data_IF_871022793987
#
_entry.id   IF_871022793987
#
_cell.length_a   1.000
_cell.length_b   1.000
_cell.length_c   1.000
_cell.angle_alpha   90.00
_cell.angle_beta   90.00
_cell.angle_gamma   90.00
#
_symmetry.space_group_name_H-M   'P 1'
#
loop_
_entity.id
_entity.type
_entity.pdbx_description
1 polymer ?
#
# COMPACT_ATOMS: atom_id res chain seq x y z
N UNK A 1 15.57 12.90 40.49
CA UNK A 1 15.30 11.43 39.92
C UNK A 1 15.66 11.44 38.31
N UNK A 2 16.89 11.38 38.15
CA UNK A 2 17.36 11.42 36.77
C UNK A 2 16.68 10.25 36.07
N UNK A 3 15.76 9.85 35.25
CA UNK A 3 15.23 8.86 34.94
C UNK A 3 16.86 8.18 33.78
N UNK A 4 17.20 7.42 33.90
CA UNK A 4 18.39 6.88 32.92
C UNK A 4 17.46 6.45 32.15
N UNK A 5 17.41 7.12 31.03
CA UNK A 5 17.11 6.63 29.60
C UNK A 5 17.91 5.42 29.31
N UNK A 6 17.50 4.27 29.54
CA UNK A 6 17.95 2.96 28.96
C UNK A 6 17.13 2.40 27.71
N UNK A 7 16.79 3.13 26.86
CA UNK A 7 16.36 2.89 25.22
C UNK A 7 17.62 1.83 25.06
N UNK A 8 16.15 0.53 24.69
CA UNK A 8 17.30 -0.46 24.02
C UNK A 8 17.38 0.18 22.75
N UNK A 9 18.85 -0.18 22.06
CA UNK A 9 19.12 0.03 21.09
C UNK A 9 19.08 -1.35 20.00
N UNK A 10 17.96 -0.97 18.80
CA UNK A 10 17.66 -1.62 18.18
C UNK A 10 18.20 -1.46 16.60
N UNK A 11 19.05 -2.62 15.76
CA UNK A 11 19.28 -2.18 14.66
C UNK A 11 18.27 -3.03 13.33
N UNK A 12 17.78 -2.51 12.87
CA UNK A 12 16.75 -3.13 11.59
C UNK A 12 18.00 -3.21 10.57
N UNK A 13 17.97 -4.06 9.92
CA UNK A 13 18.96 -4.46 8.59
C UNK A 13 17.81 -4.51 7.16
N UNK A 14 17.80 -3.27 6.17
CA UNK A 14 17.57 -3.17 5.53
C UNK A 14 15.75 -2.26 5.54
N UNK A 15 15.87 -1.72 4.53
CA UNK A 15 15.16 -0.08 4.54
C UNK A 15 14.42 -0.38 3.32
N UNK A 16 13.39 -1.92 3.17
CA UNK A 16 12.17 -2.04 2.39
C UNK A 16 11.17 -1.80 3.51
N UNK A 17 9.90 -1.80 3.26
CA UNK A 17 8.75 -1.77 3.92
C UNK A 17 8.46 -2.44 4.94
N UNK A 18 9.01 -3.57 5.04
CA UNK A 18 9.04 -4.06 6.54
C UNK A 18 9.83 -3.90 7.30
N UNK A 19 10.49 -3.30 6.99
CA UNK A 19 12.19 -2.74 8.06
C UNK A 19 11.83 -1.54 8.52
N UNK A 20 10.95 -0.70 7.44
CA UNK A 20 10.49 0.88 7.86
C UNK A 20 9.84 1.02 8.57
N UNK A 21 8.32 -0.03 8.27
CA UNK A 21 7.46 0.08 9.71
C UNK A 21 8.04 -0.58 10.80
N UNK A 22 8.51 -1.44 11.02
CA UNK A 22 9.21 -1.81 12.12
C UNK A 22 10.13 -0.85 12.69
N UNK A 23 10.78 -0.39 12.22
CA UNK A 23 11.56 0.86 13.11
C UNK A 23 10.92 1.85 13.25
N UNK A 24 9.76 2.32 12.48
CA UNK A 24 8.60 3.26 12.70
C UNK A 24 8.30 3.12 14.40
N UNK A 25 7.75 1.76 13.77
CA UNK A 25 6.85 1.16 15.44
C UNK A 25 7.57 0.94 16.72
N UNK A 26 9.02 0.51 15.96
CA UNK A 26 9.84 0.03 17.84
C UNK A 26 10.58 2.11 17.97
N UNK A 27 10.46 2.54 17.27
CA UNK A 27 10.85 4.09 17.65
C UNK A 27 10.10 4.73 18.41
N UNK A 28 8.49 4.86 17.77
CA UNK A 28 7.63 5.00 18.67
C UNK A 28 7.30 4.35 20.49
N UNK A 29 7.27 3.04 20.43
CA UNK A 29 7.82 2.28 21.79
C UNK A 29 8.70 3.07 22.69
N UNK A 30 9.40 3.97 21.90
CA UNK A 30 10.79 4.22 23.12
C UNK A 30 12.33 3.53 22.51
N UNK A 31 12.30 2.66 21.77
CA UNK A 31 13.57 1.62 21.62
C UNK A 31 14.20 3.48 20.66
N UNK A 32 15.93 3.46 20.71
CA UNK A 32 16.44 4.08 19.94
C UNK A 32 16.96 2.96 18.56
N UNK A 33 16.12 3.27 17.29
CA UNK A 33 16.22 2.69 16.19
C UNK A 33 17.43 2.95 15.32
N UNK A 34 18.48 2.29 14.37
CA UNK A 34 19.12 2.07 13.51
C UNK A 34 18.87 1.58 12.37
N UNK A 35 18.18 1.76 11.34
CA UNK A 35 17.77 1.18 9.75
C UNK A 35 19.36 1.22 9.28
N UNK A 36 19.67 0.13 8.50
CA UNK A 36 21.43 -0.26 8.06
C UNK A 36 20.52 -0.68 6.34
N UNK A 37 20.90 0.18 5.46
CA UNK A 37 20.43 -0.50 4.09
C UNK A 37 21.54 -0.75 3.43
N UNK A 38 21.87 -1.84 2.59
CA UNK A 38 23.34 -1.65 1.69
C UNK A 38 22.98 -1.32 0.49
N UNK A 39 22.01 -0.46 -0.18
CA UNK A 39 21.70 0.11 -1.47
C UNK A 39 21.47 1.44 -0.70
N UNK A 40 21.77 2.47 -2.00
CA UNK A 40 21.70 3.93 -1.70
C UNK A 40 20.71 4.45 -1.69
N UNK A 41 19.31 3.63 -1.60
CA UNK A 41 17.97 4.07 -1.41
C UNK A 41 17.41 3.01 -0.51
N UNK A 42 16.00 4.07 -0.11
CA UNK A 42 15.68 3.22 0.95
C UNK A 42 13.86 3.08 -0.08
N UNK A 43 13.32 1.70 0.46
CA UNK A 43 12.34 1.27 -0.16
C UNK A 43 12.13 0.05 -0.62
N UNK A 44 13.42 -0.48 -0.55
CA UNK A 44 13.24 -1.81 -0.98
C UNK A 44 12.95 -2.40 -3.09
N UNK A 45 11.87 -2.95 -2.83
CA UNK A 45 10.92 -3.03 -3.99
C UNK A 45 10.12 -2.24 -4.45
N UNK A 46 9.68 -1.31 -3.55
CA UNK A 46 9.21 0.05 -3.81
C UNK A 46 9.84 0.62 -3.85
N UNK A 47 11.35 0.83 -3.85
CA UNK A 47 12.24 2.06 -4.39
C UNK A 47 11.94 2.47 -5.55
N UNK A 48 11.97 3.84 -6.20
CA UNK A 48 11.54 3.95 -7.42
C UNK A 48 13.16 4.14 -8.71
N UNK A 49 13.00 3.95 -9.88
CA UNK A 49 14.04 4.08 -11.01
C UNK A 49 14.53 5.19 -11.22
N UNK A 50 15.49 5.99 -10.85
CA UNK A 50 15.54 6.96 -11.94
C UNK A 50 16.58 7.08 -12.80
N UNK A 51 16.53 7.31 -14.30
CA UNK A 51 16.85 7.17 -15.65
C UNK A 51 17.03 9.04 -16.09
N UNK A 52 17.62 9.76 -15.84
CA UNK A 52 18.08 11.11 -16.40
C UNK A 52 16.77 12.20 -15.52
N UNK A 53 15.77 12.31 -16.63
CA UNK A 53 14.80 13.09 -15.80
C UNK A 53 13.46 12.46 -15.28
N UNK A 54 13.41 11.00 -16.00
CA UNK A 54 12.42 9.96 -15.50
C UNK A 54 12.25 9.08 -14.50
N UNK A 55 11.47 8.91 -14.19
CA UNK A 55 11.32 7.86 -12.53
C UNK A 55 10.03 7.10 -12.74
N UNK A 56 10.72 5.82 -12.72
CA UNK A 56 9.60 4.70 -13.07
C UNK A 56 9.66 3.82 -11.30
N UNK A 57 8.57 3.44 -11.33
CA UNK A 57 7.81 2.10 -9.91
C UNK A 57 8.93 0.95 -10.26
N UNK A 58 9.49 0.41 -9.61
CA UNK A 58 10.03 -0.86 -9.99
C UNK A 58 9.10 -2.05 -8.85
N UNK A 59 7.85 -1.91 -8.52
CA UNK A 59 7.21 -2.72 -8.15
C UNK A 59 5.83 -2.34 -7.85
N UNK A 60 5.15 -2.25 -7.11
CA UNK A 60 3.91 -1.88 -6.72
C UNK A 60 3.62 -0.56 -7.06
N UNK A 61 3.15 -0.04 -8.10
CA UNK A 61 1.85 0.80 -8.46
C UNK A 61 1.07 1.23 -7.56
N UNK A 62 0.30 0.89 -7.25
CA UNK A 62 -0.89 1.12 -6.56
C UNK A 62 -1.34 0.06 -5.34
N UNK A 63 -1.71 1.23 -4.55
CA UNK A 63 -2.60 0.83 -2.86
C UNK A 63 -3.32 0.06 -3.05
N UNK A 64 -3.51 -1.53 -3.02
CA UNK A 64 -4.56 -2.35 -2.77
C UNK A 64 -5.30 -2.25 -1.13
N UNK A 65 -4.55 -1.99 -0.23
CA UNK A 65 -4.52 -2.20 1.24
C UNK A 65 -4.50 -1.53 2.05
N UNK A 66 -4.87 0.26 1.71
CA UNK A 66 -4.73 0.97 2.29
C UNK A 66 -5.00 0.91 4.36
N UNK A 67 -6.21 -0.29 4.55
CA UNK A 67 -6.77 -0.47 5.98
C UNK A 67 -5.44 -0.91 6.62
N UNK A 68 -4.15 -1.83 5.84
CA UNK A 68 -3.01 -1.89 6.62
C UNK A 68 -1.90 -0.99 6.68
N UNK A 69 -1.97 -0.26 6.52
CA UNK A 69 -0.95 0.98 6.27
C UNK A 69 -1.43 2.17 7.59
N UNK A 70 -3.19 2.24 7.64
CA UNK A 70 -3.59 3.10 8.79
C UNK A 70 -3.33 2.49 9.90
N UNK A 71 -3.86 0.70 9.55
CA UNK A 71 -3.21 0.53 11.35
C UNK A 71 -1.78 0.79 11.85
N UNK A 72 -1.05 0.46 10.57
CA UNK A 72 0.52 0.60 11.08
C UNK A 72 1.22 2.30 11.34
N UNK A 73 0.33 3.35 10.50
CA UNK A 73 0.71 4.64 11.24
C UNK A 73 -0.42 4.48 12.53
N UNK A 74 -1.25 4.00 12.75
CA UNK A 74 -1.91 4.63 14.01
C UNK A 74 -0.84 3.46 15.16
N UNK A 75 -0.82 2.64 14.70
CA UNK A 75 0.28 1.88 16.06
C UNK A 75 1.82 2.43 16.28
N UNK A 76 1.78 3.31 14.93
CA UNK A 76 3.52 4.16 15.54
C UNK A 76 3.06 5.83 15.78
N UNK A 77 1.84 5.76 16.34
CA UNK A 77 1.36 7.04 16.85
C UNK A 77 0.89 8.15 15.66
N UNK A 78 1.30 7.80 14.57
CA UNK A 78 0.78 9.05 13.42
C UNK A 78 -0.91 8.45 12.72
N UNK A 79 -1.21 9.73 11.93
CA UNK A 79 -2.05 9.68 10.81
C UNK A 79 -1.68 9.46 9.61
N UNK A 80 -2.40 8.82 8.93
CA UNK A 80 -1.96 7.96 7.58
C UNK A 80 -1.82 9.20 6.23
N UNK A 81 -3.29 10.15 7.12
CA UNK A 81 -3.69 11.40 6.09
C UNK A 81 -3.50 12.37 6.15
N UNK A 82 -2.83 12.22 7.12
CA UNK A 82 -1.98 14.00 7.69
C UNK A 82 -0.21 13.52 6.92
N UNK A 83 0.06 12.53 6.84
CA UNK A 83 1.73 11.77 6.12
C UNK A 83 1.45 11.65 4.28
N UNK A 84 0.54 11.06 4.19
CA UNK A 84 0.78 11.00 2.43
C UNK A 84 -0.77 11.16 2.10
N UNK A 85 -0.69 11.73 0.90
CA UNK A 85 -1.59 11.85 0.04
C UNK A 85 -1.92 11.17 -0.76
N UNK A 86 -2.92 9.90 -0.94
CA UNK A 86 -4.01 9.11 -1.22
C UNK A 86 -4.86 9.77 -2.33
N UNK A 87 -5.19 9.10 -3.39
CA UNK A 87 -6.17 9.00 -4.31
C UNK A 87 -6.70 7.77 -5.22
N UNK A 88 -7.72 8.01 -5.11
CA UNK A 88 -8.62 7.18 -5.07
C UNK A 88 -8.98 6.88 -6.00
N UNK A 89 -8.10 5.62 -7.18
CA UNK A 89 -8.55 5.42 -8.73
C UNK A 89 -9.74 4.61 -9.26
N UNK A 90 -10.92 5.24 -9.99
CA UNK A 90 -11.82 5.10 -10.65
C UNK A 90 -12.24 5.65 -12.10
N UNK A 91 -11.92 4.70 -12.71
CA UNK A 91 -11.87 3.63 -12.31
C UNK A 91 -10.18 2.83 -12.65
N UNK A 92 -10.43 1.72 -11.48
CA UNK A 92 -8.80 1.38 -11.18
C UNK A 92 -8.12 0.70 -12.02
N UNK A 93 -8.99 -0.14 -13.06
CA UNK A 93 -8.38 -0.96 -14.06
C UNK A 93 -8.95 -1.41 -15.05
N UNK A 94 -8.05 -1.11 -16.18
CA UNK A 94 -8.83 -1.72 -17.34
C UNK A 94 -8.65 -3.23 -18.23
N UNK A 95 -8.94 -4.18 -18.27
CA UNK A 95 -9.06 -5.18 -18.76
C UNK A 95 -9.18 -5.30 -19.98
N UNK A 96 -8.27 -5.68 -21.40
CA UNK A 96 -8.95 -5.24 -22.06
C UNK A 96 -8.47 -6.69 -22.80
N UNK A 97 -9.26 -7.18 -24.00
CA UNK A 97 -8.92 -8.53 -24.65
C UNK A 97 -9.54 -8.57 -25.91
N UNK A 98 -8.90 -9.00 -27.02
CA UNK A 98 -9.54 -8.52 -28.25
C UNK A 98 -9.99 -6.77 -28.80
N UNK A 99 -11.71 -7.06 -28.60
CA UNK A 99 -12.13 -5.58 -29.04
C UNK A 99 -12.86 -5.02 -28.08
N UNK A 100 -13.10 -6.01 -26.68
CA UNK A 100 -13.66 -5.98 -25.89
C UNK A 100 -12.80 -5.48 -24.51
N UNK A 101 -13.61 -4.80 -23.45
CA UNK A 101 -12.42 -4.42 -22.65
C UNK A 101 -13.57 -4.22 -21.11
N UNK A 102 -13.36 -4.26 -20.01
CA UNK A 102 -14.03 -4.00 -18.29
C UNK A 102 -13.03 -3.06 -17.87
N UNK A 103 -13.56 -2.36 -17.43
CA UNK A 103 -13.21 -1.48 -16.48
C UNK A 103 -13.72 -1.66 -15.22
N UNK A 104 -12.60 -1.69 -14.28
CA UNK A 104 -12.64 -2.52 -13.03
C UNK A 104 -13.21 -0.86 -11.99
N UNK A 105 -13.96 -0.89 -11.01
CA UNK A 105 -14.20 -0.30 -9.63
C UNK A 105 -14.23 -1.04 -8.32
N UNK A 106 -13.92 0.26 -7.29
CA UNK A 106 -13.72 -0.08 -5.75
C UNK A 106 -15.22 -0.09 -5.61
N UNK A 107 -16.47 0.34 -6.01
CA UNK A 107 -17.63 0.26 -6.06
C UNK A 107 -18.48 -0.90 -6.35
N UNK A 108 -18.59 -1.48 -5.74
CA UNK A 108 -19.36 -2.70 -5.77
C UNK A 108 -20.65 -2.70 -6.63
N UNK A 109 -21.41 -1.85 -6.76
CA UNK A 109 -22.85 -1.63 -7.60
C UNK A 109 -22.29 -1.07 -8.81
N UNK A 110 -21.42 -0.01 -8.81
CA UNK A 110 -20.79 0.36 -10.44
C UNK A 110 -19.89 -0.81 -10.95
N UNK A 111 -19.35 -1.97 -10.25
CA UNK A 111 -18.79 -3.35 -10.61
C UNK A 111 -20.41 -4.07 -11.42
N UNK A 112 -21.16 -4.10 -10.79
CA UNK A 112 -22.04 -5.04 -11.28
C UNK A 112 -22.67 -4.00 -12.51
N UNK A 113 -22.87 -3.01 -12.64
CA UNK A 113 -23.38 -2.08 -13.56
C UNK A 113 -22.81 -2.64 -14.66
N UNK A 114 -21.37 -2.53 -14.81
CA UNK A 114 -20.43 -2.51 -15.83
C UNK A 114 -20.59 -4.53 -16.54
N UNK A 115 -20.31 -4.92 -15.02
CA UNK A 115 -20.33 -6.11 -15.73
C UNK A 115 -21.73 -6.59 -16.38
N UNK A 116 -22.92 -5.77 -16.01
CA UNK A 116 -24.50 -6.52 -16.88
C UNK A 116 -23.89 -5.75 -17.84
N UNK A 117 -23.87 -4.60 -18.21
CA UNK A 117 -23.41 -4.02 -19.37
C UNK A 117 -22.52 -4.57 -20.33
N UNK A 118 -21.70 -5.28 -20.21
CA UNK A 118 -20.72 -6.04 -20.80
C UNK A 118 -21.00 -6.98 -21.12
N UNK A 119 -21.54 -8.09 -20.14
CA UNK A 119 -21.83 -9.85 -20.34
C UNK A 119 -23.08 -9.55 -19.49
N UNK A 120 -24.40 -9.49 -20.26
CA UNK A 120 -25.89 -9.52 -19.61
C UNK A 120 -26.17 -10.66 -19.16
N UNK A 121 -26.62 -10.89 -17.98
CA UNK A 121 -26.70 -11.69 -16.98
C UNK A 121 -25.90 -11.82 -16.23
N UNK A 122 -24.65 -11.43 -15.99
CA UNK A 122 -23.71 -11.80 -15.33
C UNK A 122 -23.31 -11.14 -13.68
N UNK A 123 -24.01 -10.09 -14.07
CA UNK A 123 -24.01 -9.63 -12.42
C UNK A 123 -24.19 -9.93 -11.29
N UNK A 124 -25.48 -10.82 -11.36
CA UNK A 124 -25.49 -12.03 -9.72
C UNK A 124 -24.62 -12.95 -9.55
N UNK A 125 -23.73 -13.30 -11.03
CA UNK A 125 -23.05 -14.35 -10.53
C UNK A 125 -21.86 -13.60 -9.66
N UNK A 126 -21.39 -12.50 -10.02
CA UNK A 126 -20.49 -11.32 -9.57
C UNK A 126 -20.80 -11.08 -8.00
N UNK A 127 -21.91 -10.78 -7.93
CA UNK A 127 -22.26 -10.47 -6.69
C UNK A 127 -22.48 -11.82 -5.73
N UNK A 128 -22.93 -12.98 -6.20
CA UNK A 128 -22.26 -14.29 -5.14
C UNK A 128 -21.09 -14.46 -4.96
N UNK A 129 -20.20 -14.42 -5.60
CA UNK A 129 -18.31 -14.14 -5.54
C UNK A 129 -18.09 -13.42 -4.87
N UNK A 130 -18.33 -12.31 -5.07
CA UNK A 130 -17.94 -11.02 -3.75
C UNK A 130 -18.63 -10.87 -2.29
N UNK A 131 -19.68 -12.10 -2.28
CA UNK A 131 -20.23 -12.26 -0.61
C UNK A 131 -19.61 -13.39 -0.22
N UNK A 132 -18.27 -14.31 -1.03
CA UNK A 132 -17.46 -15.25 -0.54
C UNK A 132 -18.69 -16.58 -0.14
N UNK A 133 -18.10 -17.63 0.51
CA UNK A 133 -18.65 -18.60 1.02
C UNK A 133 -19.65 -18.35 2.13
#
# INVERSE_FOLDING_TARGET
MQHKNNSRHVVVVGAGPGGLTSAMILAHRGFRVTVVEKGNRVGGRNAELRAGDYSFDTGPTFLHQRFTLDEVFAEAGRDLDEELELVLLDPMTRLTWGEKSLETSCDAGKMAEEIERKFPGESAGFERFMRGP
#
